data_IF_455562668166
#
_entry.id   IF_455562668166
#
_cell.length_a   1.000
_cell.length_b   1.000
_cell.length_c   1.000
_cell.angle_alpha   90.00
_cell.angle_beta   90.00
_cell.angle_gamma   90.00
#
_symmetry.space_group_name_H-M   'P 1'
#
loop_
_entity.id
_entity.type
_entity.pdbx_description
1 polymer ?
#
# COMPACT_ATOMS: atom_id res chain seq x y z
N UNK A 1 3.13 20.68 -23.24
CA UNK A 1 1.55 20.19 -22.86
C UNK A 1 1.86 19.98 -20.90
N UNK A 2 1.79 20.49 -20.07
CA UNK A 2 2.35 20.51 -18.83
C UNK A 2 1.15 19.20 -18.37
N UNK A 3 1.39 18.19 -18.19
CA UNK A 3 1.05 16.97 -17.57
C UNK A 3 0.45 17.56 -16.05
N UNK A 4 -0.23 18.13 -15.70
CA UNK A 4 -0.30 18.86 -14.02
C UNK A 4 -0.69 17.01 -13.10
N UNK A 5 0.08 16.68 -12.81
CA UNK A 5 -0.22 15.60 -11.99
C UNK A 5 -1.54 16.25 -10.56
N UNK A 6 -2.42 15.79 -10.86
CA UNK A 6 -3.77 16.03 -9.61
C UNK A 6 -3.13 15.27 -8.58
N UNK A 7 -2.34 15.28 -7.95
CA UNK A 7 -2.14 14.44 -6.99
C UNK A 7 -2.99 14.63 -5.71
N UNK A 8 -4.12 14.68 -5.16
CA UNK A 8 -5.14 14.72 -4.45
C UNK A 8 -6.08 13.69 -4.93
N UNK A 9 -6.86 13.31 -3.44
CA UNK A 9 -7.75 12.94 -3.54
C UNK A 9 -7.74 10.74 -4.02
N UNK A 10 -6.92 9.91 -4.03
CA UNK A 10 -7.25 8.57 -4.54
C UNK A 10 -7.63 7.50 -3.12
N UNK A 11 -7.60 8.62 -1.75
CA UNK A 11 -8.13 7.22 -0.87
C UNK A 11 -8.71 7.60 -0.08
N UNK A 12 -10.16 6.98 0.02
CA UNK A 12 -11.53 7.45 1.12
C UNK A 12 -10.66 6.03 2.27
N UNK A 13 -9.88 7.37 3.25
CA UNK A 13 -10.07 5.60 4.55
C UNK A 13 -10.93 6.17 5.30
N UNK A 14 -11.43 4.62 5.61
CA UNK A 14 -12.38 4.42 6.80
C UNK A 14 -12.36 4.83 8.23
N UNK A 15 -13.08 5.55 8.96
CA UNK A 15 -12.75 5.77 10.21
C UNK A 15 -11.87 5.58 11.06
N UNK A 16 -11.45 3.93 11.14
CA UNK A 16 -10.66 3.17 11.92
C UNK A 16 -9.52 3.34 11.14
N UNK A 17 -9.02 3.41 9.59
CA UNK A 17 -8.10 3.10 9.21
C UNK A 17 -7.50 4.66 9.27
N UNK A 18 -7.91 5.84 9.40
CA UNK A 18 -7.65 7.26 9.92
C UNK A 18 -7.45 7.02 11.14
N UNK A 19 -7.61 6.72 12.12
CA UNK A 19 -7.45 6.47 13.35
C UNK A 19 -6.14 5.71 13.74
N UNK A 20 -5.86 5.15 13.19
CA UNK A 20 -4.95 4.58 13.42
C UNK A 20 -3.18 4.98 12.59
N UNK A 21 -3.85 5.73 11.44
CA UNK A 21 -2.48 6.37 10.84
C UNK A 21 -2.44 7.70 11.83
N UNK A 22 -3.22 8.30 12.37
CA UNK A 22 -3.27 9.50 13.59
C UNK A 22 -2.97 9.37 14.83
N UNK A 23 -2.56 8.09 14.82
CA UNK A 23 -1.79 6.99 16.15
C UNK A 23 -0.33 7.27 15.85
N UNK A 24 -0.48 7.02 14.78
CA UNK A 24 1.44 7.12 14.47
C UNK A 24 1.74 8.13 14.17
N UNK A 25 0.58 9.11 13.47
CA UNK A 25 1.63 10.80 13.17
C UNK A 25 2.18 11.34 15.18
N UNK A 26 0.83 10.98 15.92
CA UNK A 26 0.76 11.44 16.79
C UNK A 26 2.20 10.89 17.68
N UNK A 27 2.28 9.81 17.82
CA UNK A 27 3.57 8.91 17.99
C UNK A 27 4.82 9.65 17.89
N UNK A 28 4.96 9.91 16.33
CA UNK A 28 6.29 10.42 15.73
C UNK A 28 6.07 12.19 16.82
N UNK A 29 5.40 12.70 16.49
CA UNK A 29 5.21 14.29 17.28
C UNK A 29 5.44 14.29 18.36
N UNK A 30 5.51 13.31 19.25
CA UNK A 30 5.97 12.82 20.62
C UNK A 30 7.18 12.67 20.98
N UNK A 31 7.79 12.29 19.94
CA UNK A 31 9.18 12.46 20.10
C UNK A 31 9.99 13.14 19.35
N UNK A 32 9.04 14.44 18.73
CA UNK A 32 9.73 15.52 17.97
C UNK A 32 9.76 15.82 16.17
N UNK A 33 9.31 14.58 15.93
CA UNK A 33 9.24 14.09 14.57
C UNK A 33 7.54 14.93 13.58
N UNK A 34 7.61 15.15 12.61
CA UNK A 34 6.84 15.78 11.93
C UNK A 34 5.90 14.97 11.08
N UNK A 35 4.89 14.44 10.66
CA UNK A 35 4.51 13.96 9.08
C UNK A 35 3.11 13.92 9.47
N UNK A 36 2.88 13.78 7.73
CA UNK A 36 1.29 13.98 7.40
C UNK A 36 0.63 12.61 7.12
N UNK A 37 -0.44 12.70 7.07
CA UNK A 37 -1.21 10.98 7.06
C UNK A 37 -1.07 10.96 5.48
N UNK A 38 -0.32 11.96 4.61
CA UNK A 38 -0.22 11.76 3.19
C UNK A 38 1.22 11.32 2.82
N UNK A 39 2.08 11.89 3.44
CA UNK A 39 3.11 10.91 3.98
C UNK A 39 3.58 9.63 4.41
N UNK A 40 2.68 9.22 5.42
CA UNK A 40 2.47 7.66 5.91
C UNK A 40 1.90 6.98 5.17
N UNK A 41 1.14 7.44 4.20
CA UNK A 41 0.35 6.64 2.90
C UNK A 41 1.24 6.50 1.61
N UNK A 42 2.31 8.01 1.30
CA UNK A 42 2.88 7.42 0.34
C UNK A 42 4.11 6.46 0.72
N UNK A 43 4.83 6.77 1.92
CA UNK A 43 5.91 5.84 2.13
C UNK A 43 5.15 4.31 2.04
N UNK A 44 4.17 3.98 2.96
CA UNK A 44 3.73 2.70 3.02
C UNK A 44 3.31 2.25 1.49
N UNK A 45 3.25 3.06 0.31
CA UNK A 45 2.62 2.26 -1.17
C UNK A 45 4.32 2.15 -1.25
N UNK A 46 5.74 2.70 -1.01
CA UNK A 46 6.69 2.80 -1.94
C UNK A 46 7.24 1.21 -0.50
N UNK A 47 6.53 1.02 0.43
CA UNK A 47 7.41 -0.12 1.08
C UNK A 47 6.42 -1.28 0.91
N UNK A 48 5.39 -1.16 0.14
CA UNK A 48 4.99 -2.23 -0.25
C UNK A 48 5.46 -2.49 -1.88
N UNK A 49 6.22 -1.34 -2.41
CA UNK A 49 6.71 -1.86 -4.10
C UNK A 49 8.08 -2.82 -3.48
N UNK A 50 8.65 -2.19 -2.59
CA UNK A 50 10.19 -2.85 -2.08
C UNK A 50 9.73 -4.58 -1.70
N UNK A 51 8.37 -4.99 -1.11
CA UNK A 51 7.74 -6.34 -1.46
C UNK A 51 7.06 -6.53 -2.60
N UNK A 52 7.25 -6.51 -3.64
CA UNK A 52 6.56 -6.36 -4.60
C UNK A 52 6.33 -7.89 -5.44
N UNK A 53 7.14 -8.23 -5.33
CA UNK A 53 7.09 -10.07 -5.70
C UNK A 53 6.37 -10.91 -4.99
N UNK A 54 7.06 -10.70 -4.30
CA UNK A 54 6.40 -11.36 -2.30
C UNK A 54 4.52 -11.23 -2.76
N UNK A 55 4.02 -10.00 -2.58
CA UNK A 55 2.69 -9.66 -2.72
C UNK A 55 2.11 -10.40 -4.01
N UNK A 56 2.96 -10.08 -4.80
CA UNK A 56 2.74 -10.65 -6.45
C UNK A 56 1.68 -12.23 -6.11
N UNK A 57 3.08 -12.78 -5.95
CA UNK A 57 2.69 -14.83 -5.58
C UNK A 57 1.71 -14.87 -4.65
N UNK A 58 1.43 -13.82 -3.43
CA UNK A 58 1.16 -14.58 -2.57
C UNK A 58 -0.18 -14.42 -3.12
N UNK A 59 -0.85 -13.00 -3.69
CA UNK A 59 -2.28 -12.89 -4.26
C UNK A 59 -2.08 -13.32 -5.79
N UNK A 60 -1.52 -13.85 -6.23
CA UNK A 60 -1.71 -14.71 -7.43
C UNK A 60 -2.54 -15.89 -7.24
N UNK A 61 -3.43 -16.53 -7.85
CA UNK A 61 -4.36 -17.49 -7.62
C UNK A 61 -3.12 -19.16 -8.01
N UNK A 62 -3.03 -19.65 -7.33
CA UNK A 62 -2.23 -20.63 -7.43
C UNK A 62 -3.41 -22.28 -8.54
N UNK A 63 -4.15 -21.28 -9.26
CA UNK A 63 -4.60 -22.24 -10.07
C UNK A 63 -4.56 -22.34 -11.86
N UNK A 64 -3.81 -21.46 -12.02
CA UNK A 64 -3.20 -21.39 -13.70
C UNK A 64 -2.27 -22.56 -13.75
N UNK A 65 -0.98 -22.76 -13.38
CA UNK A 65 0.31 -23.83 -12.39
C UNK A 65 -0.44 -25.59 -12.41
N UNK A 66 -1.25 -25.27 -11.86
CA UNK A 66 -2.15 -26.55 -11.36
C UNK A 66 -2.98 -26.96 -12.52
N UNK A 67 -3.56 -26.13 -13.33
CA UNK A 67 -4.52 -26.71 -14.68
C UNK A 67 -3.51 -26.79 -15.61
N UNK A 68 -2.20 -26.51 -15.89
CA UNK A 68 -1.43 -26.34 -17.28
C UNK A 68 -1.05 -28.54 -16.98
N UNK A 69 -0.46 -28.58 -15.51
CA UNK A 69 0.13 -30.08 -15.40
C UNK A 69 -0.99 -31.16 -15.26
N UNK A 70 -2.83 -30.94 -15.12
CA UNK A 70 -2.98 -32.36 -15.15
C UNK A 70 -3.58 -31.95 -16.49
N UNK A 71 -3.43 -31.58 -17.78
CA UNK A 71 -4.23 -31.49 -19.21
C UNK A 71 -2.97 -32.72 -19.54
N UNK A 72 -1.27 -32.70 -19.29
CA UNK A 72 -0.87 -33.66 -19.78
C UNK A 72 -0.12 -34.82 -19.38
N UNK A 73 -1.24 -35.42 -18.04
CA UNK A 73 -1.20 -37.06 -18.09
C UNK A 73 -2.46 -37.42 -18.00
#
# INVERSE_FOLDING_TARGET
MTRKYTEAKLLSLSKKEREKLEEIKNKVSETGGEVSINQLLRDGIELLYNYKEKIIERYTPKSLRNLIEIDRR
#
